data_IF_465923627585
#
_entry.id   IF_465923627585
#
_cell.length_a   1.000
_cell.length_b   1.000
_cell.length_c   1.000
_cell.angle_alpha   90.00
_cell.angle_beta   90.00
_cell.angle_gamma   90.00
#
_symmetry.space_group_name_H-M   'P 1'
#
loop_
_entity.id
_entity.type
_entity.pdbx_description
1 polymer ?
#
# COMPACT_ATOMS: atom_id res chain seq x y z
N UNK A 1 16.60 26.71 6.91
CA UNK A 1 16.02 27.78 6.67
C UNK A 1 15.05 28.57 7.31
N UNK A 2 14.52 29.37 7.98
CA UNK A 2 13.44 29.99 8.45
C UNK A 2 13.32 31.55 7.43
N UNK A 3 14.35 31.94 7.28
CA UNK A 3 14.25 33.95 6.07
C UNK A 3 14.38 33.09 4.86
N UNK A 4 13.39 33.23 4.17
CA UNK A 4 13.28 33.09 2.79
C UNK A 4 13.84 35.02 1.98
N UNK A 5 15.06 34.63 1.38
CA UNK A 5 15.64 36.17 1.07
C UNK A 5 16.53 36.06 -0.54
N UNK A 6 16.22 36.93 -1.20
CA UNK A 6 17.17 36.78 -2.63
C UNK A 6 18.44 37.06 -2.52
N UNK A 7 19.51 36.00 -2.93
CA UNK A 7 21.20 36.29 -2.81
C UNK A 7 21.35 37.44 -3.94
N UNK A 8 21.71 38.68 -3.42
CA UNK A 8 22.15 39.38 -4.46
C UNK A 8 22.94 39.25 -5.55
N UNK A 9 23.66 37.84 -5.93
CA UNK A 9 24.58 37.63 -6.90
C UNK A 9 23.71 35.90 -7.36
N UNK A 10 23.72 35.49 -8.41
CA UNK A 10 23.73 34.44 -9.10
C UNK A 10 24.88 33.88 -8.50
N UNK A 11 24.59 31.91 -8.11
CA UNK A 11 25.24 31.40 -8.26
C UNK A 11 25.52 29.63 -8.61
N UNK A 12 25.39 30.06 -10.00
CA UNK A 12 25.47 29.42 -11.19
C UNK A 12 26.28 28.22 -10.94
N UNK A 13 26.12 27.02 -11.05
CA UNK A 13 26.22 25.57 -10.90
C UNK A 13 26.91 24.68 -12.02
N UNK A 14 28.12 24.96 -13.12
CA UNK A 14 28.19 24.29 -14.03
C UNK A 14 28.16 22.84 -13.75
N UNK A 15 27.69 22.13 -15.04
CA UNK A 15 27.59 21.02 -15.14
C UNK A 15 28.23 19.69 -14.78
N UNK A 16 29.56 20.33 -14.79
CA UNK A 16 30.58 19.64 -13.96
C UNK A 16 30.81 19.80 -12.38
N UNK A 17 29.98 20.77 -12.24
CA UNK A 17 29.90 21.08 -10.29
C UNK A 17 28.58 19.99 -9.86
N UNK A 18 27.53 20.04 -10.65
CA UNK A 18 26.70 19.19 -10.48
C UNK A 18 26.75 17.97 -10.34
N UNK A 19 27.62 16.80 -11.44
CA UNK A 19 28.42 16.00 -11.46
C UNK A 19 29.17 15.52 -9.96
N UNK A 20 29.82 16.81 -9.41
CA UNK A 20 30.98 17.03 -8.46
C UNK A 20 29.59 16.65 -7.28
N UNK A 21 28.60 16.91 -7.35
CA UNK A 21 27.67 17.30 -6.37
C UNK A 21 27.24 16.13 -5.61
N UNK A 22 27.02 15.40 -6.24
CA UNK A 22 26.27 13.49 -6.42
C UNK A 22 26.70 13.01 -5.37
N UNK A 23 28.47 12.88 -5.30
CA UNK A 23 28.97 12.60 -4.11
C UNK A 23 28.38 13.04 -3.29
N UNK A 24 28.36 14.11 -2.95
CA UNK A 24 28.16 14.64 -1.35
C UNK A 24 26.65 14.71 -0.79
N UNK A 25 25.93 14.15 -1.96
CA UNK A 25 24.14 14.36 -2.08
C UNK A 25 23.97 12.58 -1.76
N UNK A 26 24.77 11.78 -2.04
CA UNK A 26 24.74 10.45 -1.25
C UNK A 26 25.51 10.06 0.06
N UNK A 27 26.37 11.20 0.50
CA UNK A 27 26.86 10.68 1.59
C UNK A 27 25.58 11.49 2.36
N UNK A 28 25.23 12.61 2.12
CA UNK A 28 24.02 13.21 2.79
C UNK A 28 22.65 12.43 3.06
N UNK A 29 22.12 11.43 1.96
CA UNK A 29 21.26 10.18 1.94
C UNK A 29 21.36 9.30 3.16
N UNK A 30 23.54 9.05 3.00
CA UNK A 30 23.58 7.56 3.23
C UNK A 30 22.78 7.03 4.57
N UNK A 31 22.75 8.19 5.97
CA UNK A 31 21.61 7.50 6.54
C UNK A 31 19.82 7.16 6.49
N UNK A 32 19.37 7.42 5.62
CA UNK A 32 18.58 7.41 4.62
C UNK A 32 18.24 6.46 4.39
N UNK A 33 19.39 6.20 3.49
CA UNK A 33 19.02 4.95 2.64
C UNK A 33 19.40 3.87 3.43
N UNK A 34 20.14 3.50 4.58
CA UNK A 34 20.25 2.76 5.58
C UNK A 34 19.52 2.12 6.18
N UNK A 35 18.50 3.21 6.52
CA UNK A 35 17.26 3.34 7.78
C UNK A 35 16.30 2.02 6.72
N UNK A 36 16.06 2.87 5.24
CA UNK A 36 15.13 2.31 4.97
C UNK A 36 15.88 0.77 4.43
N UNK A 37 16.56 0.42 4.18
CA UNK A 37 17.37 -0.79 3.87
C UNK A 37 17.02 -1.61 4.81
N UNK A 38 17.17 -1.33 6.14
CA UNK A 38 17.05 -2.12 7.50
C UNK A 38 16.10 -2.40 8.01
N UNK A 39 15.21 -1.77 7.29
CA UNK A 39 13.48 -1.49 7.79
C UNK A 39 12.88 -2.49 6.82
N UNK A 40 13.31 -2.49 5.30
CA UNK A 40 13.32 -3.35 4.49
C UNK A 40 13.25 -4.54 4.36
N UNK A 41 14.26 -5.19 5.04
CA UNK A 41 15.23 -6.81 5.57
C UNK A 41 13.94 -6.67 6.67
N UNK A 42 13.98 -5.78 7.89
CA UNK A 42 13.01 -6.16 9.18
C UNK A 42 12.06 -6.81 8.57
N UNK A 43 11.07 -5.75 7.38
CA UNK A 43 9.52 -6.04 7.16
C UNK A 43 9.85 -7.52 6.43
N UNK A 44 10.91 -7.73 5.32
CA UNK A 44 11.21 -9.28 4.86
C UNK A 44 11.28 -10.05 5.64
N UNK A 45 11.93 -10.36 6.68
CA UNK A 45 12.15 -11.38 7.94
C UNK A 45 10.90 -11.54 8.13
N UNK A 46 9.98 -10.49 8.89
CA UNK A 46 8.47 -10.85 9.15
C UNK A 46 7.59 -11.70 7.99
N UNK A 47 7.49 -11.16 6.86
CA UNK A 47 6.75 -11.56 5.96
C UNK A 47 7.42 -13.27 5.85
N UNK A 48 8.58 -13.76 5.56
CA UNK A 48 9.32 -14.97 5.29
C UNK A 48 8.63 -15.73 6.55
N UNK A 49 8.21 -15.04 7.85
CA UNK A 49 7.51 -15.93 9.11
C UNK A 49 6.87 -16.75 8.71
N UNK A 50 5.90 -16.16 7.99
CA UNK A 50 4.84 -16.39 7.04
C UNK A 50 3.38 -16.48 8.28
N UNK A 51 3.74 -15.41 8.68
CA UNK A 51 3.06 -14.33 10.12
C UNK A 51 1.74 -14.01 9.20
N UNK A 52 1.74 -13.81 7.98
CA UNK A 52 1.09 -12.61 7.29
C UNK A 52 -0.14 -13.69 7.08
N UNK A 53 0.54 -15.14 6.08
CA UNK A 53 -0.37 -15.69 5.74
C UNK A 53 -1.35 -16.38 6.68
N UNK A 54 -0.73 -16.59 7.87
CA UNK A 54 -1.62 -17.30 8.73
C UNK A 54 -2.43 -16.08 9.67
N UNK A 55 -2.35 -14.90 9.45
CA UNK A 55 -2.80 -13.79 9.89
C UNK A 55 -4.66 -13.65 9.18
N UNK A 56 -3.93 -13.96 7.69
CA UNK A 56 -5.00 -14.16 6.56
C UNK A 56 -5.76 -15.44 6.78
N UNK A 57 -5.24 -16.22 6.95
CA UNK A 57 -5.63 -17.80 6.73
C UNK A 57 -6.48 -17.67 7.84
N UNK A 58 -5.98 -16.93 9.01
CA UNK A 58 -7.20 -17.04 10.09
C UNK A 58 -8.40 -16.00 10.06
N UNK A 59 -8.34 -14.96 9.37
CA UNK A 59 -9.11 -13.99 8.87
C UNK A 59 -10.17 -14.63 7.72
N UNK A 60 -10.00 -15.11 6.89
CA UNK A 60 -10.57 -15.73 6.12
C UNK A 60 -11.15 -17.30 6.86
N UNK A 61 -10.83 -17.93 7.66
CA UNK A 61 -11.31 -18.63 8.36
C UNK A 61 -12.73 -18.53 9.08
N UNK A 62 -12.32 -17.52 10.35
CA UNK A 62 -13.01 -16.87 11.44
C UNK A 62 -14.08 -16.35 10.41
N UNK A 63 -14.15 -15.78 9.37
CA UNK A 63 -14.88 -14.61 8.93
C UNK A 63 -15.35 -15.40 7.66
N UNK A 64 -15.40 -16.28 7.37
CA UNK A 64 -16.02 -17.39 6.35
C UNK A 64 -17.56 -17.08 6.14
N UNK A 65 -18.15 -17.36 7.31
CA UNK A 65 -19.30 -17.57 7.33
C UNK A 65 -20.25 -16.14 7.83
N UNK A 66 -19.80 -14.81 7.66
CA UNK A 66 -20.01 -13.85 8.10
C UNK A 66 -20.46 -12.63 6.66
N UNK A 67 -20.17 -13.47 5.48
CA UNK A 67 -20.41 -12.74 4.51
C UNK A 67 -19.38 -12.39 4.09
N UNK A 68 -19.10 -12.24 2.11
CA UNK A 68 -17.91 -12.11 1.91
C UNK A 68 -17.47 -10.15 1.67
N UNK A 69 -18.91 -9.42 1.90
CA UNK A 69 -18.72 -7.88 2.12
C UNK A 69 -17.89 -7.92 3.42
N UNK A 70 -17.78 -8.41 4.42
CA UNK A 70 -17.02 -8.38 5.28
C UNK A 70 -15.89 -8.48 5.57
N UNK A 71 -15.62 -9.69 5.16
CA UNK A 71 -14.33 -10.33 4.74
C UNK A 71 -13.38 -9.23 4.11
N UNK A 72 -13.80 -9.25 2.73
CA UNK A 72 -13.36 -7.65 1.96
C UNK A 72 -13.14 -6.75 2.37
N UNK A 73 -13.61 -6.28 3.25
CA UNK A 73 -13.42 -4.61 4.27
C UNK A 73 -12.64 -4.71 5.43
N UNK A 74 -12.53 -6.19 5.84
CA UNK A 74 -11.35 -6.47 7.00
C UNK A 74 -9.90 -6.80 6.09
N UNK A 75 -9.74 -6.84 5.06
CA UNK A 75 -8.53 -7.02 4.22
C UNK A 75 -8.30 -5.77 3.97
N UNK A 76 -9.15 -5.21 3.55
CA UNK A 76 -8.60 -3.66 3.09
C UNK A 76 -7.98 -3.05 4.24
N UNK A 77 -9.00 -3.04 5.25
CA UNK A 77 -8.39 -2.21 6.67
C UNK A 77 -7.15 -2.87 6.94
N UNK A 78 -7.11 -3.91 7.03
CA UNK A 78 -5.70 -4.66 7.39
C UNK A 78 -4.49 -4.30 6.03
N UNK A 79 -5.09 -4.70 5.18
CA UNK A 79 -3.58 -3.71 4.11
C UNK A 79 -3.68 -2.46 4.35
N UNK A 80 -4.31 -1.55 4.21
CA UNK A 80 -4.48 -0.05 4.62
C UNK A 80 -3.53 0.40 5.69
N UNK A 81 -3.43 -0.36 7.19
CA UNK A 81 -2.65 -0.21 8.15
C UNK A 81 -1.40 -0.59 7.90
N UNK A 82 -1.42 -2.49 7.08
CA UNK A 82 0.09 -2.44 6.93
C UNK A 82 0.89 -1.36 6.07
N UNK A 83 -0.14 -0.40 4.79
CA UNK A 83 0.70 0.22 3.96
C UNK A 83 0.98 1.80 5.21
N UNK A 84 0.11 2.17 5.62
CA UNK A 84 0.28 3.12 6.24
C UNK A 84 1.38 3.34 7.30
N UNK A 85 1.50 1.65 8.27
CA UNK A 85 2.80 1.77 8.90
C UNK A 85 4.27 0.96 8.73
N UNK A 86 3.86 0.06 7.69
CA UNK A 86 4.59 -0.97 7.27
C UNK A 86 5.88 -0.56 6.15
N UNK A 87 5.31 0.24 5.24
CA UNK A 87 5.91 0.79 3.88
C UNK A 87 5.24 0.37 2.97
N UNK A 88 5.82 0.66 1.32
CA UNK A 88 5.66 -0.15 0.10
C UNK A 88 6.35 -1.32 0.21
N UNK A 89 7.24 -1.68 0.52
CA UNK A 89 7.82 -2.82 0.61
C UNK A 89 7.27 -4.21 0.36
N UNK A 90 6.38 -4.02 1.75
CA UNK A 90 5.70 -4.94 1.95
C UNK A 90 4.45 -5.43 0.60
N UNK A 91 3.97 -4.41 -0.48
CA UNK A 91 3.38 -4.42 -1.29
C UNK A 91 3.75 -5.37 -2.20
N UNK A 92 4.73 -5.90 -2.82
CA UNK A 92 5.16 -7.03 -3.34
C UNK A 92 4.27 -8.46 -2.98
N UNK A 93 4.98 -8.47 -1.54
CA UNK A 93 4.68 -9.56 -0.88
C UNK A 93 2.55 -10.04 -1.02
N UNK A 94 2.35 -9.23 -0.98
CA UNK A 94 0.82 -8.62 -0.31
C UNK A 94 -0.03 -9.63 -1.93
N UNK A 95 0.38 -9.09 -2.90
CA UNK A 95 -0.37 -9.45 -4.08
C UNK A 95 -0.32 -10.67 -4.19
N UNK A 96 0.11 -12.09 -4.42
CA UNK A 96 -0.12 -13.06 -4.19
C UNK A 96 -1.59 -13.52 -3.27
N UNK A 97 -0.96 -12.68 -1.87
CA UNK A 97 -2.14 -12.99 -1.01
C UNK A 97 -3.56 -12.56 -1.80
N UNK A 98 -3.62 -11.69 -2.06
CA UNK A 98 -4.75 -11.32 -3.20
C UNK A 98 -5.28 -11.64 -3.80
N UNK A 99 -4.45 -12.26 -5.18
CA UNK A 99 -4.83 -13.32 -5.74
C UNK A 99 -5.89 -14.56 -5.01
N UNK A 100 -4.82 -14.85 -4.08
CA UNK A 100 -5.47 -16.24 -3.43
C UNK A 100 -6.98 -15.98 -2.94
N UNK A 101 -6.51 -14.92 -2.04
CA UNK A 101 -8.16 -14.13 -1.70
C UNK A 101 -9.57 -14.26 -2.94
N UNK A 102 -9.12 -13.33 -4.35
CA UNK A 102 -9.88 -13.52 -5.04
C UNK A 102 -10.10 -14.55 -5.65
N UNK A 103 -9.45 -15.62 -5.74
CA UNK A 103 -10.04 -16.95 -6.36
C UNK A 103 -11.00 -17.87 -5.27
N UNK A 104 -10.53 -18.05 -4.58
CA UNK A 104 -11.26 -18.28 -3.20
C UNK A 104 -12.73 -17.75 -3.04
N UNK A 105 -12.79 -16.47 -3.17
CA UNK A 105 -14.05 -15.86 -3.14
C UNK A 105 -14.66 -15.44 -4.19
N UNK A 106 -14.53 -16.22 -5.56
CA UNK A 106 -14.96 -15.83 -7.19
C UNK A 106 -14.83 -14.83 -6.88
N UNK A 107 -14.04 -13.80 -7.27
CA UNK A 107 -14.09 -12.18 -7.79
C UNK A 107 -13.04 -12.10 -8.74
N UNK A 108 -12.87 -10.94 -9.52
CA UNK A 108 -12.04 -10.59 -10.90
C UNK A 108 -10.90 -10.79 -10.44
N UNK A 109 -9.51 -10.63 -10.76
CA UNK A 109 -8.10 -10.11 -10.51
C UNK A 109 -8.28 -8.50 -9.98
N UNK A 110 -9.09 -7.83 -10.43
CA UNK A 110 -9.36 -6.27 -10.11
C UNK A 110 -9.43 -6.05 -8.95
N UNK A 111 -10.76 -6.78 -8.39
CA UNK A 111 -11.12 -7.18 -6.97
C UNK A 111 -9.64 -7.12 -6.28
N UNK A 112 -8.93 -8.03 -6.37
CA UNK A 112 -7.50 -8.96 -5.96
C UNK A 112 -6.54 -7.18 -5.42
N UNK A 113 -6.91 -6.67 -6.87
CA UNK A 113 -5.31 -5.10 -6.19
C UNK A 113 -6.22 -4.46 -5.87
N UNK A 114 -7.38 -4.25 -5.21
CA UNK A 114 -8.30 -3.58 -4.53
C UNK A 114 -8.24 -3.66 -3.29
N UNK A 115 -8.53 -4.67 -3.03
CA UNK A 115 -8.56 -5.39 -1.51
C UNK A 115 -7.44 -5.64 -0.87
N UNK A 116 -6.23 -5.46 -2.21
CA UNK A 116 -4.12 -5.19 -1.57
C UNK A 116 -3.64 -4.50 -1.68
N UNK A 117 -3.12 -3.93 -2.93
CA UNK A 117 -2.25 -3.03 -3.53
C UNK A 117 -2.89 -1.53 -3.45
N UNK A 118 -4.14 -1.44 -3.57
CA UNK A 118 -5.25 -0.02 -3.61
C UNK A 118 -4.91 0.13 -2.00
N UNK A 119 -5.81 -1.12 -1.56
CA UNK A 119 -5.95 -0.74 -0.18
C UNK A 119 -4.70 0.22 0.89
N UNK A 120 -3.28 -0.75 0.36
CA UNK A 120 -1.80 -0.54 1.39
C UNK A 120 -1.83 0.66 0.59
N UNK A 121 -2.11 1.42 -0.80
CA UNK A 121 -1.50 2.60 -1.01
C UNK A 121 -2.85 3.65 -0.67
N UNK A 122 -3.46 3.61 -0.22
CA UNK A 122 -4.17 4.27 0.43
C UNK A 122 -4.15 4.68 1.76
N UNK A 123 -3.34 3.45 2.65
CA UNK A 123 -2.40 3.46 3.52
C UNK A 123 -0.91 4.61 3.87
N UNK A 124 -0.70 3.87 2.92
CA UNK A 124 0.79 4.69 2.58
C UNK A 124 0.76 5.84 2.34
N UNK A 125 -0.25 6.14 1.20
CA UNK A 125 -0.08 7.84 0.60
C UNK A 125 -0.53 8.79 1.80
N UNK A 126 -2.04 8.17 3.08
CA UNK A 126 -2.55 9.08 4.00
C UNK A 126 -2.22 8.55 5.65
N UNK A 127 -1.49 7.83 5.59
CA UNK A 127 -0.81 7.01 6.69
C UNK A 127 0.13 7.80 7.30
N UNK A 128 0.19 7.86 8.98
CA UNK A 128 0.95 9.20 9.88
C UNK A 128 2.28 8.64 9.76
N UNK A 129 2.99 7.47 9.66
CA UNK A 129 4.51 6.88 9.87
C UNK A 129 4.62 7.41 8.55
N UNK A 130 4.40 7.20 7.60
CA UNK A 130 5.43 7.22 6.22
C UNK A 130 6.13 8.66 5.96
N UNK A 131 4.74 9.48 6.48
CA UNK A 131 5.48 10.93 6.24
C UNK A 131 6.91 11.65 7.25
N UNK A 132 6.80 10.80 8.06
CA UNK A 132 7.91 11.25 9.34
C UNK A 132 9.51 11.86 8.63
N UNK A 133 9.74 10.80 7.94
CA UNK A 133 11.21 11.09 6.98
C UNK A 133 11.14 12.15 6.43
N UNK A 134 10.22 12.54 5.84
CA UNK A 134 10.21 14.08 4.88
C UNK A 134 9.94 15.07 6.14
N UNK A 135 9.30 14.89 6.97
CA UNK A 135 9.02 15.61 8.16
C UNK A 135 10.26 16.36 8.84
N UNK A 136 11.28 15.06 9.27
CA UNK A 136 12.28 15.26 9.56
C UNK A 136 13.59 16.19 8.01
N UNK A 137 13.64 15.90 6.87
CA UNK A 137 13.78 16.79 5.97
C UNK A 137 14.09 17.56 6.27
N UNK A 138 12.21 18.40 6.43
CA UNK A 138 12.00 19.74 6.14
C UNK A 138 12.44 20.17 7.61
N UNK A 139 12.61 20.19 8.86
CA UNK A 139 12.50 20.16 9.71
C UNK A 139 12.04 20.41 10.55
N UNK A 140 10.55 20.04 10.32
CA UNK A 140 9.11 19.70 11.15
C UNK A 140 9.68 18.46 11.96
N UNK A 141 8.92 18.63 12.89
CA UNK A 141 8.82 17.62 14.11
C UNK A 141 8.24 16.39 13.32
N UNK A 142 9.37 15.23 13.93
CA UNK A 142 8.21 14.23 13.37
C UNK A 142 6.79 13.62 13.70
N UNK A 143 6.36 12.90 12.93
CA UNK A 143 4.77 12.44 13.51
C UNK A 143 3.74 13.62 13.49
N UNK A 144 4.10 15.22 13.82
CA UNK A 144 3.74 16.17 13.61
C UNK A 144 1.83 16.00 13.01
N UNK A 145 1.11 16.42 13.37
CA UNK A 145 -0.47 15.98 12.45
C UNK A 145 -0.73 14.30 12.44
N UNK A 146 -0.42 13.72 13.36
CA UNK A 146 -0.50 12.45 13.41
C UNK A 146 -1.97 11.71 13.38
N UNK A 147 -3.06 12.21 14.31
CA UNK A 147 -4.28 12.10 14.44
C UNK A 147 -4.95 12.87 13.26
N UNK A 148 -4.44 14.34 12.69
CA UNK A 148 -5.33 14.00 11.36
C UNK A 148 -5.35 13.42 10.43
N UNK A 149 -3.94 13.45 10.08
CA UNK A 149 -3.48 12.17 8.78
C UNK A 149 -4.34 10.77 9.60
N UNK A 150 -4.23 9.97 10.44
CA UNK A 150 -4.82 8.60 10.65
C UNK A 150 -6.51 9.77 10.49
N UNK A 151 -7.27 10.52 10.72
CA UNK A 151 -8.82 10.60 10.33
C UNK A 151 -8.93 10.86 9.06
N UNK A 152 -7.83 11.11 8.16
CA UNK A 152 -7.84 11.38 6.81
C UNK A 152 -7.66 9.97 5.94
N UNK A 153 -6.58 9.16 6.43
CA UNK A 153 -6.32 7.39 6.19
C UNK A 153 -7.90 6.59 6.22
N UNK A 154 -8.66 6.77 7.78
CA UNK A 154 -9.50 5.88 7.80
C UNK A 154 -10.82 6.55 6.82
N UNK A 155 -11.09 7.97 7.10
CA UNK A 155 -11.94 8.30 5.47
C UNK A 155 -11.67 8.25 4.05
N UNK A 156 -10.81 7.85 3.58
CA UNK A 156 -10.02 7.49 2.09
C UNK A 156 -10.72 5.75 2.26
N UNK A 157 -10.15 5.05 3.32
CA UNK A 157 -10.05 3.91 3.43
C UNK A 157 -11.60 3.57 3.21
N UNK A 158 -12.68 4.18 3.88
CA UNK A 158 -13.97 4.50 4.02
C UNK A 158 -14.66 4.21 2.50
N UNK A 159 -14.01 5.16 1.87
CA UNK A 159 -14.60 5.41 0.10
C UNK A 159 -14.00 4.14 -0.19
N UNK A 160 -12.87 3.76 -0.60
CA UNK A 160 -12.12 2.68 -0.96
C UNK A 160 -12.75 1.26 -0.66
N UNK A 161 -13.45 1.53 0.40
CA UNK A 161 -14.39 -0.13 0.76
C UNK A 161 -15.81 0.13 -0.06
N UNK A 162 -16.42 1.18 0.18
CA UNK A 162 -17.79 0.97 -0.35
C UNK A 162 -17.39 1.30 -2.18
N UNK A 163 -16.65 2.18 -2.75
CA UNK A 163 -16.11 1.55 -3.72
C UNK A 163 -16.06 -0.07 -4.37
N UNK A 164 -14.94 -0.45 -3.69
CA UNK A 164 -14.92 -1.86 -4.09
C UNK A 164 -16.09 -2.89 -3.74
N UNK A 165 -16.88 -2.33 -2.54
CA UNK A 165 -18.06 -3.20 -2.90
C UNK A 165 -18.95 -3.27 -3.17
N UNK A 166 -19.20 -1.99 -3.57
CA UNK A 166 -20.16 -1.40 -5.28
C UNK A 166 -20.15 -2.49 -6.52
N UNK A 167 -18.67 -2.42 -6.51
CA UNK A 167 -17.87 -2.80 -7.98
C UNK A 167 -18.38 -4.37 -7.72
N UNK A 168 -17.92 -5.25 -6.14
CA UNK A 168 -18.48 -6.54 -6.14
C UNK A 168 -19.73 -6.69 -6.07
N UNK A 169 -20.52 -6.07 -6.08
CA UNK A 169 -21.55 -6.41 -6.18
C UNK A 169 -22.43 -6.27 -7.69
N UNK A 170 -21.86 -5.23 -8.56
CA UNK A 170 -22.41 -5.35 -9.75
C UNK A 170 -21.80 -6.41 -10.41
N UNK A 171 -20.30 -7.33 -10.22
CA UNK A 171 -19.82 -8.02 -10.87
C UNK A 171 -20.60 -9.10 -10.42
N UNK A 172 -21.36 -9.36 -9.11
CA UNK A 172 -21.80 -10.63 -8.78
C UNK A 172 -23.02 -11.03 -9.39
N UNK A 173 -24.20 -9.33 -9.47
CA UNK A 173 -24.82 -9.46 -10.35
C UNK A 173 -25.28 -9.97 -11.43
N UNK A 174 -24.08 -9.26 -12.30
CA UNK A 174 -23.61 -9.65 -13.84
C UNK A 174 -22.26 -9.40 -14.08
N UNK A 175 -21.91 -10.93 -14.39
CA UNK A 175 -20.11 -11.02 -14.49
C UNK A 175 -20.11 -10.77 -16.00
N UNK A 176 -20.80 -10.55 -16.58
CA UNK A 176 -20.50 -9.27 -18.19
C UNK A 176 -20.00 -8.01 -18.21
N UNK A 177 -20.25 -7.73 -16.70
CA UNK A 177 -20.31 -6.36 -15.95
C UNK A 177 -18.33 -5.79 -15.40
N UNK A 178 -18.28 -7.20 -15.25
CA UNK A 178 -16.14 -7.17 -15.03
C UNK A 178 -15.26 -6.77 -16.25
N UNK A 179 -14.89 -5.85 -15.57
CA UNK A 179 -14.04 -4.79 -16.71
C UNK A 179 -13.09 -6.30 -17.00
N UNK A 180 -12.94 -7.35 -16.29
CA UNK A 180 -11.73 -8.57 -16.89
C UNK A 180 -12.40 -9.49 -17.06
N UNK A 181 -13.90 -9.42 -18.00
CA UNK A 181 -14.81 -10.41 -18.77
C UNK A 181 -14.19 -10.35 -20.31
N UNK A 182 -13.42 -9.05 -20.82
CA UNK A 182 -12.96 -9.23 -22.31
C UNK A 182 -12.10 -10.00 -22.29
N UNK A 183 -10.98 -10.25 -21.04
CA UNK A 183 -9.94 -10.44 -21.43
C UNK A 183 -9.89 -12.22 -20.71
N UNK A 184 -11.10 -13.13 -20.27
CA UNK A 184 -11.80 -14.01 -20.44
C UNK A 184 -11.92 -14.83 -19.22
N UNK A 185 -12.09 -13.91 -18.44
CA UNK A 185 -12.35 -14.25 -17.04
C UNK A 185 -13.65 -14.11 -16.42
N UNK A 186 -14.09 -15.60 -16.33
CA UNK A 186 -15.45 -16.23 -15.63
C UNK A 186 -15.13 -16.60 -14.24
N UNK A 187 -16.65 -16.49 -13.51
CA UNK A 187 -16.39 -16.97 -12.43
C UNK A 187 -16.44 -18.43 -12.09
N UNK A 188 -16.91 -18.90 -13.26
CA UNK A 188 -16.81 -20.42 -12.71
C UNK A 188 -15.51 -21.24 -13.58
N UNK A 189 -14.60 -20.89 -14.24
CA UNK A 189 -13.50 -20.62 -14.65
C UNK A 189 -12.43 -21.21 -13.98
N UNK A 190 -12.30 -20.37 -12.71
CA UNK A 190 -11.47 -20.58 -11.52
C UNK A 190 -11.49 -22.21 -11.05
N UNK A 191 -12.67 -23.05 -10.77
CA UNK A 191 -12.58 -24.28 -9.92
C UNK A 191 -11.83 -25.01 -10.91
N UNK A 192 -11.67 -25.07 -12.27
CA UNK A 192 -11.01 -26.06 -13.15
C UNK A 192 -9.64 -26.08 -13.67
N UNK A 193 -9.20 -24.91 -12.74
CA UNK A 193 -7.38 -24.56 -13.28
C UNK A 193 -6.48 -25.25 -11.70
N UNK A 194 -7.04 -26.08 -11.37
CA UNK A 194 -5.91 -26.82 -10.25
C UNK A 194 -5.50 -28.20 -10.50
N UNK A 195 -3.93 -27.59 -11.80
CA UNK A 195 -3.15 -28.64 -11.64
C UNK A 195 -1.76 -27.92 -11.54
#
# INVERSE_FOLDING_TARGET
GTDFHFLGHQTPVSPWGALMRVKSGMVGAATIAFVVMISGANINVVLETGVMDDLMNWGVYKLKDKGTGILVSMMMILMAYLGGFGGTDALIAVVPVGVMFSKKLKLDPICALAVTTFAALVGFGTGPAQQATTQMLMGVTPYSGFFTRLVIMNFFLLVAIIMTMQYIKKIRKNPAASIMYQDGWRPDAIVNGSE
#
